data_IF_620304290977
#
_entry.id   IF_620304290977
#
_cell.length_a   1.000
_cell.length_b   1.000
_cell.length_c   1.000
_cell.angle_alpha   90.00
_cell.angle_beta   90.00
_cell.angle_gamma   90.00
#
_symmetry.space_group_name_H-M   'P 1'
#
loop_
_entity.id
_entity.type
_entity.pdbx_description
1 polymer ?
#
# COMPACT_ATOMS: atom_id res chain seq x y z
N UNK A 1 1.14 31.45 17.34
CA UNK A 1 2.51 30.85 16.17
C UNK A 1 2.33 29.51 16.86
N UNK A 2 1.80 28.38 15.95
CA UNK A 2 1.87 26.90 15.78
C UNK A 2 2.72 26.44 15.36
N UNK A 3 4.56 26.57 15.53
CA UNK A 3 5.95 25.98 15.18
C UNK A 3 6.93 25.84 16.04
N UNK A 4 6.39 26.02 17.65
CA UNK A 4 7.61 26.42 18.41
C UNK A 4 8.35 24.85 19.00
N UNK A 5 9.26 24.60 19.56
CA UNK A 5 9.82 23.56 20.12
C UNK A 5 9.08 21.83 20.59
N UNK A 6 7.88 22.91 21.17
CA UNK A 6 7.20 21.77 22.02
C UNK A 6 6.13 21.53 20.91
N UNK A 7 5.56 22.31 20.23
CA UNK A 7 4.68 21.98 19.33
C UNK A 7 5.04 21.26 17.71
N UNK A 8 6.50 21.11 17.32
CA UNK A 8 6.82 20.24 16.68
C UNK A 8 7.49 19.10 16.90
N UNK A 9 7.94 18.95 18.11
CA UNK A 9 8.41 17.63 19.08
C UNK A 9 6.93 17.05 19.27
N UNK A 10 5.63 17.34 19.94
CA UNK A 10 4.52 16.91 20.08
C UNK A 10 4.08 16.09 18.88
N UNK A 11 4.04 17.17 17.78
CA UNK A 11 3.30 16.95 16.05
C UNK A 11 3.98 15.20 15.96
N UNK A 12 5.63 15.60 16.12
CA UNK A 12 6.22 14.70 15.15
C UNK A 12 6.56 13.22 16.50
N UNK A 13 5.64 13.50 17.37
CA UNK A 13 5.64 12.22 18.43
C UNK A 13 4.46 11.76 17.90
N UNK A 14 3.26 12.45 17.75
CA UNK A 14 1.75 12.27 17.34
C UNK A 14 1.89 11.01 15.92
N UNK A 15 2.66 12.05 15.33
CA UNK A 15 3.10 11.29 13.90
C UNK A 15 3.38 9.79 13.63
N UNK A 16 4.46 9.94 14.68
CA UNK A 16 5.27 8.51 14.59
C UNK A 16 4.24 7.44 15.35
N UNK A 17 3.83 7.89 16.50
CA UNK A 17 2.65 7.08 17.33
C UNK A 17 1.41 6.54 16.32
N UNK A 18 0.98 7.53 15.47
CA UNK A 18 -0.04 7.22 14.42
C UNK A 18 0.78 5.88 13.31
N UNK A 19 1.83 6.16 13.14
CA UNK A 19 2.76 4.76 11.81
C UNK A 19 2.69 4.08 12.85
N UNK A 20 2.72 3.70 14.21
CA UNK A 20 2.88 2.69 14.84
C UNK A 20 1.74 2.23 14.73
N UNK A 21 0.95 2.63 15.06
CA UNK A 21 -0.65 1.73 14.83
C UNK A 21 -1.00 1.45 13.94
N UNK A 22 -0.42 2.45 12.80
CA UNK A 22 -1.07 1.64 11.14
C UNK A 22 -0.14 0.47 10.80
N UNK A 23 1.15 0.42 11.58
CA UNK A 23 2.11 -0.66 11.56
C UNK A 23 1.23 -1.88 11.91
N UNK A 24 1.05 -2.10 13.26
CA UNK A 24 0.64 -3.15 13.65
C UNK A 24 -0.90 -3.41 12.94
N UNK A 25 -1.68 -2.92 12.48
CA UNK A 25 -2.97 -2.70 11.41
C UNK A 25 -2.45 -3.41 10.34
N UNK A 26 -1.56 -2.88 9.95
CA UNK A 26 -0.65 -4.02 8.48
C UNK A 26 -0.52 -5.26 8.68
N UNK A 27 0.00 -5.71 9.78
CA UNK A 27 0.70 -7.25 9.94
C UNK A 27 -0.90 -7.75 10.57
N UNK A 28 -1.75 -7.00 11.87
CA UNK A 28 -2.82 -7.76 12.45
C UNK A 28 -3.65 -8.19 10.90
N UNK A 29 -4.23 -7.58 9.88
CA UNK A 29 -4.46 -8.11 8.71
C UNK A 29 -4.13 -8.72 7.79
N UNK A 30 -2.44 -9.07 7.73
CA UNK A 30 -1.94 -9.68 6.60
C UNK A 30 -1.42 -11.07 7.53
N UNK A 31 -1.59 -11.19 9.29
CA UNK A 31 -1.81 -12.53 9.69
C UNK A 31 -3.39 -12.87 9.53
N UNK A 32 -4.07 -12.26 9.72
CA UNK A 32 -5.52 -12.62 9.56
C UNK A 32 -5.86 -12.80 8.12
N UNK A 33 -5.61 -12.29 7.22
CA UNK A 33 -5.55 -13.16 5.72
C UNK A 33 -4.49 -14.36 5.95
N UNK A 34 -3.45 -14.35 6.12
CA UNK A 34 -2.59 -15.55 5.93
C UNK A 34 -3.55 -17.11 6.90
N UNK A 35 -4.25 -16.86 8.20
CA UNK A 35 -4.82 -17.82 9.45
C UNK A 35 -6.28 -18.01 8.42
N UNK A 36 -7.10 -17.43 7.99
CA UNK A 36 -8.55 -17.20 7.08
C UNK A 36 -7.61 -18.29 6.30
N UNK A 37 -6.67 -18.77 5.47
CA UNK A 37 -6.48 -19.55 4.51
C UNK A 37 -7.60 -18.68 2.86
N UNK A 38 -7.58 -17.61 3.41
CA UNK A 38 -7.92 -17.14 1.85
C UNK A 38 -6.94 -17.04 0.99
N UNK A 39 -5.72 -16.57 1.44
CA UNK A 39 -4.35 -16.02 0.25
C UNK A 39 -3.79 -17.13 0.92
N UNK A 40 -2.91 -18.11 1.04
CA UNK A 40 -1.99 -18.61 1.73
C UNK A 40 -0.97 -18.90 1.04
N UNK A 41 -0.38 -18.33 -0.28
CA UNK A 41 1.04 -18.34 -0.62
C UNK A 41 0.70 -17.14 -1.91
N UNK A 42 0.13 -15.94 -1.76
CA UNK A 42 0.67 -14.92 -2.91
C UNK A 42 1.28 -14.12 -1.79
N UNK A 43 2.63 -13.92 -2.67
CA UNK A 43 3.78 -12.88 -2.71
C UNK A 43 3.35 -11.24 -1.69
N UNK A 44 1.83 -11.07 -2.32
CA UNK A 44 1.16 -9.92 -1.97
C UNK A 44 1.32 -10.02 -0.08
N UNK A 45 0.81 -11.54 -0.01
CA UNK A 45 0.29 -11.13 1.86
C UNK A 45 2.04 -11.18 2.34
N UNK A 46 2.90 -11.28 1.90
CA UNK A 46 4.29 -11.46 2.40
C UNK A 46 4.70 -9.66 2.68
N UNK A 47 4.55 -9.38 1.37
CA UNK A 47 4.80 -7.90 1.03
C UNK A 47 4.18 -7.13 2.39
N UNK A 48 3.12 -6.75 2.69
CA UNK A 48 1.69 -6.05 3.69
C UNK A 48 2.24 -6.95 5.02
N UNK A 49 3.02 -7.59 5.41
CA UNK A 49 3.79 -8.03 6.77
C UNK A 49 5.17 -7.38 7.27
N UNK A 50 5.98 -7.27 5.70
CA UNK A 50 7.01 -6.86 5.57
C UNK A 50 7.34 -5.16 6.12
N UNK A 51 5.85 -4.42 4.88
CA UNK A 51 5.74 -3.32 5.13
C UNK A 51 5.11 -2.75 6.59
N UNK A 52 4.63 -3.46 7.01
CA UNK A 52 4.14 -3.38 8.65
C UNK A 52 5.22 -3.14 9.59
N UNK A 53 6.16 -4.00 9.15
CA UNK A 53 7.30 -4.12 10.25
C UNK A 53 8.23 -2.93 10.17
N UNK A 54 8.47 -3.01 8.60
CA UNK A 54 9.31 -1.46 8.56
C UNK A 54 8.82 -0.30 8.67
N UNK A 55 8.00 -0.07 8.49
CA UNK A 55 7.20 0.99 9.31
C UNK A 55 7.30 1.01 10.71
N UNK A 56 7.26 0.22 11.32
CA UNK A 56 6.96 -0.06 12.59
C UNK A 56 9.18 0.38 12.94
N UNK A 57 9.66 -0.44 12.89
CA UNK A 57 11.22 0.29 12.64
C UNK A 57 11.30 1.75 12.33
N UNK A 58 10.63 2.32 11.46
CA UNK A 58 11.04 3.24 11.09
C UNK A 58 10.33 4.58 12.16
N UNK A 59 9.48 4.12 12.72
CA UNK A 59 8.48 4.94 13.52
C UNK A 59 9.20 5.49 14.54
N UNK A 60 9.91 4.06 15.38
CA UNK A 60 10.81 3.95 16.30
C UNK A 60 11.53 4.56 16.65
N UNK A 61 12.61 4.67 15.20
CA UNK A 61 13.59 5.46 15.22
C UNK A 61 13.65 6.87 14.86
N UNK A 62 12.10 7.69 14.23
CA UNK A 62 11.68 8.94 14.74
C UNK A 62 11.47 9.06 15.65
N UNK A 63 10.55 8.62 16.72
CA UNK A 63 9.88 8.55 17.53
C UNK A 63 11.37 8.93 18.68
N UNK A 64 12.49 8.17 18.94
CA UNK A 64 13.55 8.19 19.78
C UNK A 64 14.53 9.33 19.05
N UNK A 65 14.21 9.46 18.05
CA UNK A 65 14.59 10.92 17.41
C UNK A 65 14.05 12.20 18.07
N UNK A 66 12.82 12.04 18.52
CA UNK A 66 11.89 13.10 18.62
C UNK A 66 12.27 13.20 19.97
N UNK A 67 11.95 11.90 20.96
CA UNK A 67 11.84 12.50 22.29
C UNK A 67 13.55 12.87 23.08
N UNK A 68 14.35 12.15 22.28
CA UNK A 68 15.74 12.58 22.66
C UNK A 68 16.69 13.69 22.03
N UNK A 69 15.96 14.20 21.10
CA UNK A 69 15.99 15.40 20.29
C UNK A 69 17.34 14.88 19.73
N UNK A 70 17.76 13.57 18.95
CA UNK A 70 19.22 13.62 19.01
C UNK A 70 19.07 13.88 17.37
N UNK A 71 19.90 14.17 16.94
CA UNK A 71 20.34 15.00 15.82
C UNK A 71 20.51 14.44 14.86
N UNK A 72 21.48 13.10 15.02
CA UNK A 72 21.96 12.16 14.12
C UNK A 72 20.81 11.16 13.32
N UNK A 73 19.96 10.97 14.24
CA UNK A 73 18.71 10.00 14.00
C UNK A 73 17.37 10.47 13.67
N UNK A 74 17.51 12.07 14.18
CA UNK A 74 16.01 12.66 12.82
C UNK A 74 16.76 12.86 11.51
N UNK A 75 18.23 12.70 11.40
CA UNK A 75 18.59 12.77 9.64
C UNK A 75 18.53 11.86 9.29
N UNK A 76 18.58 10.16 9.56
CA UNK A 76 18.76 8.89 8.98
C UNK A 76 16.76 8.53 8.70
N UNK A 77 16.13 9.48 9.96
CA UNK A 77 14.56 9.49 9.22
C UNK A 77 14.15 10.42 8.52
N UNK A 78 14.97 11.28 8.23
CA UNK A 78 14.40 12.12 7.41
C UNK A 78 14.83 11.86 5.61
N UNK A 79 16.20 11.20 5.79
CA UNK A 79 16.52 10.26 4.38
C UNK A 79 15.60 9.45 4.09
N UNK A 80 15.06 8.31 4.92
CA UNK A 80 14.57 7.35 4.95
C UNK A 80 13.31 7.85 4.70
N UNK A 81 12.25 8.54 5.49
CA UNK A 81 11.08 8.78 4.88
C UNK A 81 11.21 10.13 3.28
N UNK A 82 12.12 10.31 2.57
CA UNK A 82 12.05 11.10 1.70
C UNK A 82 12.82 9.83 0.42
N UNK A 83 13.00 9.21 1.00
CA UNK A 83 12.98 7.92 -0.25
C UNK A 83 11.83 6.66 0.15
N UNK A 84 11.22 6.62 0.95
CA UNK A 84 9.68 6.21 0.47
C UNK A 84 8.88 6.90 0.09
N UNK A 85 8.81 8.39 0.08
CA UNK A 85 8.21 9.43 -0.56
C UNK A 85 8.54 9.19 -2.38
N UNK A 86 9.83 9.27 -2.49
CA UNK A 86 9.91 9.17 -3.89
C UNK A 86 9.44 7.77 -4.40
N UNK A 87 9.43 6.68 -3.98
CA UNK A 87 8.91 5.29 -4.09
C UNK A 87 7.38 5.02 -3.74
N UNK A 88 6.66 5.67 -3.31
CA UNK A 88 5.82 5.78 -3.15
C UNK A 88 4.54 6.23 -4.00
N UNK A 89 5.50 8.12 -4.50
CA UNK A 89 4.93 8.86 -5.05
C UNK A 89 5.22 8.15 -6.80
N UNK A 90 5.98 7.53 -6.97
CA UNK A 90 6.17 6.65 -8.09
C UNK A 90 5.03 6.02 -8.40
N UNK A 91 4.83 5.01 -7.63
CA UNK A 91 4.20 3.62 -7.51
C UNK A 91 3.05 4.42 -7.87
N UNK A 92 2.17 5.00 -6.39
CA UNK A 92 0.72 5.80 -6.80
C UNK A 92 0.59 6.53 -8.29
N UNK A 93 1.44 7.14 -8.27
CA UNK A 93 1.18 8.04 -9.89
C UNK A 93 0.86 6.49 -11.49
N UNK A 94 2.09 5.68 -10.80
CA UNK A 94 2.13 5.13 -12.00
C UNK A 94 0.33 4.21 -12.11
N UNK A 95 0.03 3.61 -10.96
CA UNK A 95 -1.69 3.16 -10.60
C UNK A 95 -2.27 4.00 -11.16
N UNK A 96 -2.49 5.21 -11.03
CA UNK A 96 -3.40 6.45 -11.53
C UNK A 96 -3.54 6.08 -12.69
N UNK A 97 -2.10 6.00 -13.40
CA UNK A 97 -1.80 6.32 -15.02
C UNK A 97 -2.57 4.97 -15.50
N UNK A 98 -2.54 3.72 -15.67
CA UNK A 98 -2.99 2.90 -16.03
C UNK A 98 -4.36 2.77 -16.84
N UNK A 99 -4.22 2.74 -18.36
CA UNK A 99 -5.18 2.71 -19.01
C UNK A 99 -5.51 1.20 -19.22
N UNK A 100 -7.22 1.06 -19.68
CA UNK A 100 -7.95 -0.32 -20.28
C UNK A 100 -7.26 -1.57 -20.97
N UNK A 101 -6.57 -0.97 -21.78
CA UNK A 101 -5.52 -1.87 -22.15
C UNK A 101 -4.40 -2.90 -21.47
N UNK A 102 -4.19 -1.79 -20.54
CA UNK A 102 -3.03 -2.26 -19.39
C UNK A 102 -4.03 -3.04 -18.06
N UNK A 103 -4.88 -2.65 -17.94
CA UNK A 103 -6.09 -3.55 -17.22
C UNK A 103 -6.42 -5.20 -17.62
N UNK A 104 -6.69 -5.11 -19.10
CA UNK A 104 -7.52 -6.27 -19.43
C UNK A 104 -5.93 -6.72 -19.87
N UNK A 105 -4.76 -6.45 -19.73
CA UNK A 105 -3.40 -7.68 -19.86
C UNK A 105 -2.91 -7.85 -18.46
N UNK A 106 -3.14 -7.49 -17.49
CA UNK A 106 -3.14 -7.65 -16.09
C UNK A 106 -3.78 -8.43 -15.59
N UNK A 107 -5.35 -8.48 -15.91
CA UNK A 107 -5.81 -9.13 -16.27
C UNK A 107 -6.25 -10.70 -16.51
N UNK A 108 -5.95 -10.65 -17.47
CA UNK A 108 -5.51 -12.12 -18.39
C UNK A 108 -4.08 -12.70 -17.75
N UNK A 109 -3.11 -12.00 -17.59
CA UNK A 109 -1.85 -12.45 -17.17
C UNK A 109 -2.17 -13.31 -15.99
N UNK A 110 -2.60 -12.44 -14.81
CA UNK A 110 -3.63 -12.75 -13.50
C UNK A 110 -3.89 -13.82 -13.81
N UNK A 111 -5.19 -13.64 -14.59
CA UNK A 111 -5.89 -15.14 -14.68
C UNK A 111 -5.24 -16.30 -15.06
N UNK A 112 -4.03 -16.42 -16.12
CA UNK A 112 -3.31 -17.46 -16.26
C UNK A 112 -2.12 -17.89 -15.16
N UNK A 113 -1.85 -16.72 -14.71
CA UNK A 113 -0.91 -17.17 -13.54
C UNK A 113 -0.98 -18.20 -12.25
N UNK A 114 -2.65 -17.50 -11.84
CA UNK A 114 -3.31 -17.74 -10.63
C UNK A 114 -3.45 -18.92 -10.62
N UNK A 115 -3.23 -20.01 -9.30
CA UNK A 115 -3.65 -21.37 -8.97
C UNK A 115 -5.46 -21.73 -9.14
N UNK A 116 -5.99 -22.67 -10.21
CA UNK A 116 -6.78 -23.17 -10.18
C UNK A 116 -7.97 -22.92 -8.57
N UNK A 117 -7.55 -23.16 -7.76
CA UNK A 117 -8.57 -22.63 -6.56
C UNK A 117 -8.96 -21.39 -6.07
N UNK A 118 -7.42 -20.27 -6.69
CA UNK A 118 -7.90 -18.90 -6.66
C UNK A 118 -8.73 -18.45 -7.66
N UNK A 119 -8.63 -18.99 -9.01
CA UNK A 119 -10.10 -18.73 -9.95
C UNK A 119 -11.02 -19.38 -9.45
N UNK A 120 -11.60 -20.42 -8.98
CA UNK A 120 -12.56 -20.63 -8.37
C UNK A 120 -13.21 -19.94 -7.16
N UNK A 121 -12.43 -19.61 -6.68
CA UNK A 121 -12.54 -18.14 -5.67
C UNK A 121 -13.05 -17.17 -6.23
N UNK A 122 -12.91 -16.71 -7.37
CA UNK A 122 -12.99 -15.52 -8.58
C UNK A 122 -14.00 -15.67 -8.85
N UNK A 123 -14.74 -16.95 -8.98
CA UNK A 123 -15.64 -17.16 -9.89
C UNK A 123 -16.90 -17.36 -9.07
N UNK A 124 -16.65 -17.75 -7.67
CA UNK A 124 -17.96 -18.40 -6.68
C UNK A 124 -18.13 -16.57 -6.55
N UNK A 125 -17.06 -15.61 -6.04
CA UNK A 125 -17.43 -13.96 -5.16
C UNK A 125 -17.81 -12.95 -6.47
N UNK A 126 -17.41 -13.60 -8.04
CA UNK A 126 -17.67 -12.25 -8.79
C UNK A 126 -19.00 -12.97 -9.44
N UNK A 127 -19.97 -14.54 -9.31
CA UNK A 127 -20.63 -14.92 -9.73
C UNK A 127 -20.68 -14.72 -11.42
N UNK A 128 -19.32 -15.52 -12.01
CA UNK A 128 -18.96 -15.46 -13.31
C UNK A 128 -18.27 -16.54 -13.85
N UNK A 129 -17.71 -17.01 -14.94
CA UNK A 129 -17.77 -17.96 -15.77
C UNK A 129 -16.40 -18.09 -16.74
N UNK A 130 -15.33 -18.61 -16.69
CA UNK A 130 -14.21 -18.35 -17.37
C UNK A 130 -13.50 -17.27 -17.67
N UNK A 131 -12.47 -16.35 -18.22
CA UNK A 131 -12.37 -15.03 -18.40
C UNK A 131 -12.62 -14.25 -19.26
N UNK A 132 -12.37 -15.29 -20.87
CA UNK A 132 -13.66 -14.72 -21.81
C UNK A 132 -15.10 -15.70 -21.81
N UNK A 133 -15.74 -14.90 -22.85
CA UNK A 133 -16.90 -15.66 -23.00
C UNK A 133 -16.84 -16.93 -23.73
N UNK A 134 -16.74 -17.95 -23.19
CA UNK A 134 -16.67 -19.11 -24.27
C UNK A 134 -18.13 -19.29 -24.91
N UNK A 135 -17.75 -18.49 -25.95
CA UNK A 135 -18.13 -19.03 -27.51
C UNK A 135 -17.39 -20.34 -28.02
N UNK A 136 -17.83 -21.43 -29.13
CA UNK A 136 -17.30 -22.13 -29.53
C UNK A 136 -16.22 -21.28 -30.56
N UNK A 137 -15.57 -20.66 -30.17
CA UNK A 137 -14.02 -20.29 -30.64
C UNK A 137 -12.61 -21.71 -31.01
N UNK A 138 -12.85 -22.07 -32.25
CA UNK A 138 -11.82 -22.19 -32.99
C UNK A 138 -11.45 -21.13 -33.34
N UNK A 139 -9.47 -21.19 -32.63
CA UNK A 139 -8.33 -20.27 -32.43
C UNK A 139 -7.86 -20.07 -31.47
N UNK A 140 -6.84 -20.47 -31.37
CA UNK A 140 -5.75 -19.81 -30.92
C UNK A 140 -5.89 -19.36 -29.21
N UNK A 141 -5.86 -19.96 -28.01
CA UNK A 141 -5.05 -19.48 -26.96
C UNK A 141 -5.27 -21.03 -26.65
N UNK A 142 -4.09 -21.11 -25.50
CA UNK A 142 -3.54 -22.51 -24.69
C UNK A 142 -4.57 -22.40 -23.83
N UNK A 143 -6.00 -23.06 -23.53
CA UNK A 143 -6.55 -22.89 -22.29
C UNK A 143 -5.84 -23.65 -21.44
N UNK A 144 -5.76 -22.98 -20.00
CA UNK A 144 -5.17 -22.78 -18.91
C UNK A 144 -5.73 -24.41 -18.57
N UNK A 145 -3.45 -25.20 -18.13
CA UNK A 145 -3.79 -26.26 -18.10
C UNK A 145 -5.35 -27.37 -17.02
N UNK A 146 -5.81 -26.44 -15.94
CA UNK A 146 -7.18 -26.72 -15.35
C UNK A 146 -8.06 -25.90 -15.23
N UNK A 147 -9.30 -25.06 -15.90
CA UNK A 147 -9.99 -24.62 -16.02
C UNK A 147 -11.18 -25.00 -14.98
N UNK A 148 -11.56 -24.32 -13.51
CA UNK A 148 -12.33 -25.21 -13.00
C UNK A 148 -14.32 -25.07 -13.33
N UNK A 149 -14.80 -26.36 -12.97
CA UNK A 149 -16.18 -26.59 -14.22
C UNK A 149 -16.82 -25.32 -13.63
N UNK A 150 -17.39 -24.53 -14.80
CA UNK A 150 -18.39 -23.64 -14.78
C UNK A 150 -19.89 -24.09 -14.02
N UNK A 151 -19.92 -25.54 -13.91
CA UNK A 151 -21.41 -26.19 -13.54
C UNK A 151 -22.66 -25.40 -12.65
N UNK A 152 -21.67 -25.22 -11.72
CA UNK A 152 -22.18 -25.04 -10.53
C UNK A 152 -22.44 -23.28 -10.59
N UNK A 153 -21.91 -22.86 -11.05
CA UNK A 153 -21.84 -21.33 -10.83
C UNK A 153 -22.63 -20.78 -12.26
N UNK A 154 -22.82 -21.43 -13.19
CA UNK A 154 -24.29 -21.34 -14.19
C UNK A 154 -25.30 -22.23 -13.29
N UNK A 155 -25.59 -22.94 -13.04
CA UNK A 155 -26.57 -23.43 -11.82
C UNK A 155 -27.06 -21.68 -10.95
N UNK A 156 -26.38 -20.99 -10.54
CA UNK A 156 -26.92 -19.67 -9.71
C UNK A 156 -26.91 -18.41 -10.46
N UNK A 157 -26.48 -18.42 -11.59
CA UNK A 157 -26.38 -17.37 -12.10
C UNK A 157 -27.83 -17.56 -13.15
N UNK A 158 -27.87 -18.45 -13.42
CA UNK A 158 -29.34 -19.03 -14.48
C UNK A 158 -30.36 -19.80 -13.43
N UNK A 159 -30.38 -19.23 -12.30
CA UNK A 159 -31.51 -19.56 -11.55
C UNK A 159 -32.59 -19.31 -11.70
N UNK A 160 -33.41 -18.46 -12.47
CA UNK A 160 -34.30 -17.69 -12.81
C UNK A 160 -34.36 -17.55 -14.22
N UNK A 161 -33.87 -18.04 -15.09
CA UNK A 161 -33.55 -17.79 -16.70
C UNK A 161 -34.57 -19.42 -17.13
N UNK A 162 -35.62 -18.97 -17.73
CA UNK A 162 -36.28 -20.22 -18.20
C UNK A 162 -35.60 -20.20 -19.79
N UNK A 163 -34.19 -20.50 -19.66
CA UNK A 163 -33.29 -20.35 -21.54
C UNK A 163 -32.79 -21.77 -20.56
N UNK A 164 -32.86 -22.77 -22.15
CA UNK A 164 -32.04 -23.93 -21.79
C UNK A 164 -30.69 -24.06 -21.84
N UNK A 165 -29.89 -23.14 -22.69
CA UNK A 165 -28.97 -22.81 -22.72
C UNK A 165 -27.78 -21.41 -21.92
N UNK A 166 -28.62 -21.22 -20.81
CA UNK A 166 -28.00 -20.09 -20.25
C UNK A 166 -26.80 -20.12 -19.48
N UNK A 167 -25.69 -19.09 -19.75
CA UNK A 167 -24.43 -19.18 -18.94
C UNK A 167 -24.09 -18.01 -18.23
N UNK A 168 -23.81 -18.12 -17.42
CA UNK A 168 -22.61 -16.52 -16.09
C UNK A 168 -21.91 -16.40 -17.20
N UNK A 169 -21.90 -14.52 -17.42
CA UNK A 169 -21.48 -13.60 -17.35
C UNK A 169 -19.57 -14.21 -17.73
N UNK A 170 -18.83 -13.79 -18.41
CA UNK A 170 -17.06 -14.23 -18.31
C UNK A 170 -16.38 -13.03 -17.61
N UNK A 171 -15.57 -13.24 -16.69
CA UNK A 171 -14.98 -13.04 -15.69
C UNK A 171 -14.20 -12.07 -15.87
N UNK A 172 -13.77 -11.63 -17.12
CA UNK A 172 -12.87 -10.97 -17.66
C UNK A 172 -13.04 -8.94 -17.67
N UNK A 173 -14.51 -9.01 -18.09
CA UNK A 173 -14.82 -7.73 -18.03
C UNK A 173 -14.90 -6.94 -16.41
N UNK A 174 -15.74 -8.24 -15.19
CA UNK A 174 -15.60 -7.77 -14.00
C UNK A 174 -14.26 -7.83 -13.14
N UNK A 175 -13.69 -8.72 -13.89
CA UNK A 175 -12.19 -8.66 -13.27
C UNK A 175 -11.15 -7.11 -13.36
N UNK A 176 -11.30 -6.50 -14.69
CA UNK A 176 -11.00 -5.39 -15.17
C UNK A 176 -11.50 -4.23 -14.25
N UNK A 177 -12.64 -4.46 -14.09
CA UNK A 177 -13.41 -3.41 -13.47
C UNK A 177 -12.77 -3.10 -11.50
N UNK A 178 -12.84 -4.68 -11.41
CA UNK A 178 -12.07 -4.51 -9.84
C UNK A 178 -10.34 -4.25 -10.34
N UNK A 179 -10.17 -4.50 -11.12
CA UNK A 179 -8.41 -4.04 -11.06
C UNK A 179 -8.07 -2.20 -11.32
N UNK A 180 -9.05 -1.86 -12.33
CA UNK A 180 -9.32 -0.36 -11.75
C UNK A 180 -9.77 0.45 -10.71
N UNK A 181 -10.73 0.41 -10.24
CA UNK A 181 -11.05 0.36 -8.96
C UNK A 181 -10.09 0.28 -7.98
N UNK A 182 -9.01 -0.94 -8.08
CA UNK A 182 -8.02 -1.57 -7.16
C UNK A 182 -6.94 -0.52 -7.15
N UNK A 183 -6.87 0.14 -8.60
CA UNK A 183 -5.70 0.68 -8.59
C UNK A 183 -5.66 2.21 -8.43
N UNK A 184 -6.87 2.72 -8.77
CA UNK A 184 -7.66 4.25 -8.48
C UNK A 184 -7.13 4.52 -6.82
N UNK A 185 -7.80 3.43 -6.11
CA UNK A 185 -7.65 3.72 -4.84
C UNK A 185 -6.10 3.74 -4.26
N UNK A 186 -5.58 2.46 -4.94
CA UNK A 186 -3.88 2.49 -4.16
C UNK A 186 -3.11 3.85 -4.52
N UNK A 187 -3.60 3.94 -5.88
CA UNK A 187 -2.80 5.70 -6.15
C UNK A 187 -3.32 6.40 -5.15
N UNK A 188 -4.74 6.64 -5.37
CA UNK A 188 -5.29 8.01 -4.31
C UNK A 188 -4.46 7.64 -2.98
N UNK A 189 -4.35 6.54 -2.45
CA UNK A 189 -3.83 6.05 -0.97
C UNK A 189 -2.63 6.72 -0.53
N UNK A 190 -1.98 5.91 -1.75
CA UNK A 190 -0.70 6.11 -2.35
C UNK A 190 0.03 7.67 -2.22
N UNK A 191 -0.78 8.46 -2.77
CA UNK A 191 -0.56 10.15 -2.91
C UNK A 191 -0.82 10.58 -1.36
N UNK A 192 -1.90 10.30 -0.70
CA UNK A 192 -2.19 10.88 0.04
C UNK A 192 -1.33 10.06 1.45
N UNK A 193 -0.64 9.50 1.72
CA UNK A 193 0.65 9.39 1.97
C UNK A 193 1.84 10.03 2.23
N UNK A 194 1.69 9.74 1.05
CA UNK A 194 2.88 10.51 0.48
C UNK A 194 3.12 12.34 0.56
N UNK A 195 1.79 12.84 0.79
CA UNK A 195 2.05 14.53 1.16
C UNK A 195 2.43 14.17 2.49
N UNK A 196 1.54 13.03 3.60
CA UNK A 196 2.00 13.00 4.98
C UNK A 196 3.29 12.88 4.99
N UNK A 197 4.22 12.23 4.07
CA UNK A 197 5.57 11.84 4.55
C UNK A 197 6.29 13.04 4.59
N UNK A 198 6.00 13.92 3.45
CA UNK A 198 6.65 15.46 3.09
C UNK A 198 6.33 16.26 4.23
N UNK A 199 5.32 16.51 4.82
CA UNK A 199 5.04 17.09 6.06
C UNK A 199 5.49 16.33 6.76
N UNK A 200 5.95 15.33 7.28
CA UNK A 200 7.02 14.52 8.13
C UNK A 200 8.31 15.09 8.41
N UNK A 201 8.73 14.85 6.94
CA UNK A 201 10.20 15.32 6.79
C UNK A 201 10.08 16.54 6.73
N UNK A 202 9.36 17.45 6.45
CA UNK A 202 9.16 19.17 6.46
C UNK A 202 9.49 19.73 8.11
N UNK A 203 8.77 18.96 9.00
CA UNK A 203 8.62 19.11 10.32
C UNK A 203 9.75 18.66 11.50
N UNK A 204 10.36 17.25 10.45
CA UNK A 204 11.50 16.73 11.46
C UNK A 204 12.69 17.94 11.34
N UNK A 205 12.67 18.49 9.91
CA UNK A 205 14.04 19.12 9.41
C UNK A 205 13.40 20.57 10.34
N UNK A 206 12.61 20.80 10.46
CA UNK A 206 12.12 22.21 11.23
C UNK A 206 12.81 21.64 13.07
N UNK A 207 12.42 20.86 13.51
CA UNK A 207 12.57 20.77 14.61
C UNK A 207 13.78 20.56 14.81
N UNK A 208 14.16 19.85 13.90
CA UNK A 208 16.47 19.39 13.94
C UNK A 208 16.83 20.57 14.21
N UNK A 209 16.39 21.46 12.95
CA UNK A 209 16.73 22.97 13.23
C UNK A 209 16.68 23.74 14.82
N UNK A 210 15.72 23.15 14.94
CA UNK A 210 15.32 24.36 16.20
C UNK A 210 16.10 24.12 17.62
N UNK A 211 16.71 24.91 18.36
CA UNK A 211 17.66 25.18 19.68
C UNK A 211 16.81 24.26 20.54
N UNK A 212 17.42 23.07 21.37
CA UNK A 212 16.41 22.75 22.45
C UNK A 212 16.64 24.36 23.75
N UNK A 213 15.82 24.35 24.13
CA UNK A 213 15.51 25.76 25.45
C UNK A 213 15.44 25.53 26.55
N UNK A 214 15.82 23.86 26.67
CA UNK A 214 16.84 23.22 28.20
C UNK A 214 18.16 23.50 28.40
N UNK A 215 18.94 23.76 26.88
CA UNK A 215 20.50 23.99 26.93
C UNK A 215 20.67 25.55 26.61
N UNK A 216 21.71 26.06 27.47
CA UNK A 216 21.92 27.41 27.21
C UNK A 216 22.28 27.35 25.51
N UNK A 217 22.35 28.08 24.74
CA UNK A 217 23.33 28.23 23.66
C UNK A 217 24.67 28.58 23.48
N UNK A 218 25.20 27.93 22.55
CA UNK A 218 26.86 28.00 22.77
C UNK A 218 27.08 29.42 22.53
N UNK A 219 27.20 30.23 23.26
CA UNK A 219 28.37 31.49 23.14
C UNK A 219 29.42 31.41 22.74
N UNK A 220 29.60 31.73 21.98
CA UNK A 220 31.24 32.43 21.57
C UNK A 220 32.05 33.40 22.79
N UNK A 221 32.53 32.91 23.70
CA UNK A 221 32.93 34.08 24.60
C UNK A 221 34.13 34.76 23.44
N UNK A 222 33.99 35.62 22.83
CA UNK A 222 35.25 36.19 22.33
C UNK A 222 36.10 37.05 23.59
N UNK A 223 37.38 36.68 23.68
CA UNK A 223 37.77 37.23 24.91
C UNK A 223 37.64 38.78 23.89
N UNK A 224 36.99 39.87 24.95
CA UNK A 224 37.44 41.21 24.62
C UNK A 224 38.99 41.24 25.12
N UNK A 225 39.82 41.85 24.01
CA UNK A 225 41.31 42.06 24.05
C UNK A 225 41.28 43.22 24.69
N UNK A 226 41.75 43.54 26.21
CA UNK A 226 41.87 44.52 26.84
C UNK A 226 43.37 45.43 26.02
N UNK A 227 42.90 46.95 25.32
CA UNK A 227 43.36 47.72 25.04
C UNK A 227 44.22 48.00 26.19
N UNK A 228 45.70 47.75 26.17
CA UNK A 228 46.32 48.52 27.10
C UNK A 228 46.77 50.14 26.87
#
# INVERSE_FOLDING_TARGET
MCGGFTCSKNALIALNILYVMIGFLLIGVGVYARAASIVTNLPIVGGILACGVILICISMLGLAGAVKHHQVMLFFYMIILFMLFLIQFSIASSCLAVNSEQQQQFAEQGWMTVPTELRKQVQDSLKCCGFNATGPSTNSVVPPPEEPSCERINLQCCAHSSEADCRCEPCGPLLEDKIDYAFKLCGGLGIFFSFTEVLAVFLARRYRNQHDPCYLPARAVFPHDYLY
#
